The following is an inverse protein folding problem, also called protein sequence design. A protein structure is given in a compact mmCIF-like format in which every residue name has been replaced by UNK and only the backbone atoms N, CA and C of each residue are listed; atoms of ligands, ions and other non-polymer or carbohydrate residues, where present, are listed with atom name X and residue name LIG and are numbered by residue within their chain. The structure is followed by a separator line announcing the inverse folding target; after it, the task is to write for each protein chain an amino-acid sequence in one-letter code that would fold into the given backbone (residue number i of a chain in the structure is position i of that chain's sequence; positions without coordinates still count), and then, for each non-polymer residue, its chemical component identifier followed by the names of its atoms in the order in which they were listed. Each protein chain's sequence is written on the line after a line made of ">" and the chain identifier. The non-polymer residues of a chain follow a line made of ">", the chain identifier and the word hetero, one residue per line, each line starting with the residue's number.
data_IF_966127291539
#
_entry.id   IF_966127291539
#
_cell.length_a   1.000
_cell.length_b   1.000
_cell.length_c   1.000
_cell.angle_alpha   90.00
_cell.angle_beta   90.00
_cell.angle_gamma   90.00
#
_symmetry.space_group_name_H-M   'P 1'
#
loop_
_entity.id
_entity.type
_entity.pdbx_description
1 polymer ?
#
# COMPACT_ATOMS: atom_id res chain seq x y z
N UNK A 1 -0.57 -23.77 3.74
CA UNK A 1 -0.24 -23.14 5.13
C UNK A 1 -0.81 -22.01 4.86
N UNK A 2 -1.47 -20.92 5.77
CA UNK A 2 -1.95 -19.80 5.14
C UNK A 2 -1.49 -18.74 5.69
N UNK A 3 -0.96 -17.92 4.67
CA UNK A 3 -0.16 -16.53 4.25
C UNK A 3 -1.26 -15.18 5.00
N UNK A 4 -1.21 -14.26 4.99
CA UNK A 4 -2.06 -13.75 5.59
C UNK A 4 -1.50 -12.54 4.95
N UNK A 5 -1.89 -11.91 3.37
CA UNK A 5 -1.73 -10.20 3.49
C UNK A 5 -2.56 -9.01 3.89
N UNK A 6 -2.00 -8.60 5.08
CA UNK A 6 -3.07 -7.35 5.39
C UNK A 6 -2.38 -6.23 4.39
N UNK A 7 -3.37 -5.77 3.27
CA UNK A 7 -3.58 -4.61 2.78
C UNK A 7 -4.46 -3.53 3.28
N UNK A 8 -3.13 -2.54 3.93
CA UNK A 8 -4.01 -1.63 4.79
C UNK A 8 -3.60 0.00 4.59
N UNK A 9 -4.25 0.58 5.01
CA UNK A 9 -4.41 2.38 4.95
C UNK A 9 -3.65 2.69 5.79
N UNK A 10 -2.57 3.07 5.69
CA UNK A 10 -1.90 3.77 6.77
C UNK A 10 -1.57 5.40 6.88
N UNK A 11 -1.29 6.04 7.71
CA UNK A 11 -0.91 7.35 7.68
C UNK A 11 -0.16 7.87 8.40
N UNK A 12 0.75 9.00 7.10
CA UNK A 12 2.26 9.10 7.35
C UNK A 12 2.38 9.95 8.77
N UNK A 13 3.36 9.34 9.60
CA UNK A 13 3.56 9.69 11.13
C UNK A 13 2.69 9.54 12.46
N UNK A 14 1.35 8.98 11.71
CA UNK A 14 0.75 8.55 13.27
C UNK A 14 0.26 7.35 13.88
N UNK A 15 1.62 7.34 14.50
CA UNK A 15 1.86 5.98 15.16
C UNK A 15 0.87 5.40 15.84
N UNK A 16 0.24 6.05 16.11
CA UNK A 16 -1.14 5.13 17.57
C UNK A 16 -2.08 5.15 16.65
N UNK A 17 -2.46 5.65 14.77
CA UNK A 17 -3.41 5.06 14.44
C UNK A 17 -3.38 3.89 13.42
N UNK A 18 -1.88 3.95 13.19
CA UNK A 18 -1.35 2.92 12.05
C UNK A 18 -0.98 1.51 13.28
N UNK A 19 -0.57 1.68 14.33
CA UNK A 19 -0.58 0.74 15.27
C UNK A 19 -1.45 -0.49 15.84
N UNK A 20 -2.78 0.79 15.70
CA UNK A 20 -4.19 0.08 15.81
C UNK A 20 -4.57 -0.72 14.79
N UNK A 21 -4.33 -0.32 13.71
CA UNK A 21 -5.60 -1.14 12.31
C UNK A 21 -3.81 -1.91 12.15
N UNK A 22 -2.74 -2.28 12.62
CA UNK A 22 -1.97 -3.38 12.42
C UNK A 22 -2.27 -4.53 13.25
N UNK A 23 -2.94 -3.88 14.44
CA UNK A 23 -2.79 -5.04 15.43
C UNK A 23 -4.59 -5.62 15.22
N UNK A 24 -5.17 -4.54 14.87
CA UNK A 24 -6.47 -5.26 14.35
C UNK A 24 -6.44 -6.09 13.35
N UNK A 25 -5.69 -5.85 12.35
CA UNK A 25 -5.68 -6.80 11.11
C UNK A 25 -4.85 -8.09 11.51
N UNK A 26 -4.05 -8.04 12.34
CA UNK A 26 -3.29 -8.56 13.00
C UNK A 26 -4.01 -10.07 13.48
N UNK A 27 -5.17 -9.36 14.39
CA UNK A 27 -5.88 -10.30 15.23
C UNK A 27 -7.18 -10.90 14.53
N UNK A 28 -7.35 -10.66 13.47
CA UNK A 28 -8.28 -11.13 12.57
C UNK A 28 -7.35 -11.78 11.82
N UNK A 29 -6.32 -11.48 11.27
CA UNK A 29 -5.63 -12.53 10.50
C UNK A 29 -5.40 -14.31 11.41
N UNK A 30 -5.53 -13.72 13.24
CA UNK A 30 -5.37 -14.94 13.43
C UNK A 30 -6.40 -15.94 13.70
N UNK A 31 -7.55 -14.77 13.68
CA UNK A 31 -8.95 -15.41 13.80
C UNK A 31 -8.85 -16.48 12.53
N UNK A 32 -8.72 -16.42 11.77
CA UNK A 32 -8.47 -17.10 10.47
C UNK A 32 -7.66 -18.08 10.06
N UNK A 33 -7.16 -18.09 10.87
CA UNK A 33 -5.85 -19.52 11.57
C UNK A 33 -4.68 -19.00 10.59
N UNK A 34 -4.18 -17.89 10.57
CA UNK A 34 -2.98 -17.38 9.63
C UNK A 34 -1.86 -17.59 9.97
N UNK A 35 -1.31 -18.65 9.75
CA UNK A 35 0.42 -19.39 9.86
C UNK A 35 1.39 -17.81 9.87
N UNK A 36 1.80 -17.14 8.93
CA UNK A 36 2.25 -15.71 8.66
C UNK A 36 1.86 -14.56 8.90
N UNK A 37 1.49 -13.42 8.95
CA UNK A 37 0.87 -12.07 8.98
C UNK A 37 1.91 -11.23 7.82
N UNK A 38 1.30 -10.70 7.37
CA UNK A 38 2.18 -10.34 6.05
C UNK A 38 1.75 -8.54 6.15
N UNK A 39 2.85 -7.28 6.39
CA UNK A 39 2.01 -6.20 6.45
C UNK A 39 2.88 -5.49 5.31
N UNK A 40 2.47 -3.87 4.68
CA UNK A 40 2.98 -3.32 3.84
C UNK A 40 4.42 -3.02 3.83
N UNK A 41 5.26 -2.47 3.07
CA UNK A 41 6.40 -1.45 3.18
C UNK A 41 6.31 -0.06 3.99
N UNK A 42 7.01 0.23 4.99
CA UNK A 42 6.79 1.37 6.17
C UNK A 42 5.31 1.38 6.60
N UNK A 43 4.55 0.35 6.84
CA UNK A 43 3.60 0.29 7.35
C UNK A 43 3.52 1.11 8.57
N UNK A 44 4.18 0.93 9.43
CA UNK A 44 4.58 1.88 11.07
C UNK A 44 4.15 3.23 11.07
N UNK A 45 5.51 3.37 9.89
CA UNK A 45 5.51 5.22 10.02
C UNK A 45 4.34 5.48 8.57
N UNK A 46 3.82 4.90 7.72
CA UNK A 46 3.14 5.05 6.51
C UNK A 46 4.39 6.00 5.22
N UNK A 47 4.01 5.79 4.32
CA UNK A 47 4.68 5.79 2.88
C UNK A 47 4.44 6.87 2.22
N UNK A 48 4.62 7.98 1.74
CA UNK A 48 6.21 7.93 1.94
C UNK A 48 6.42 9.23 2.91
N UNK A 49 7.77 8.96 3.87
CA UNK A 49 7.72 9.78 5.29
C UNK A 49 8.44 11.10 4.98
N UNK A 50 9.25 10.79 3.78
CA UNK A 50 10.29 12.40 3.20
C UNK A 50 10.95 12.69 4.09
N UNK A 51 11.56 13.85 4.35
CA UNK A 51 11.92 14.53 5.29
C UNK A 51 11.66 14.31 6.89
N UNK A 52 10.29 13.69 7.08
CA UNK A 52 10.52 13.00 8.71
C UNK A 52 11.43 12.09 8.82
N UNK A 53 12.29 11.52 7.92
CA UNK A 53 12.93 10.71 8.26
C UNK A 53 13.86 11.51 8.90
N UNK A 54 14.67 12.95 8.65
CA UNK A 54 15.81 13.27 9.44
C UNK A 54 15.27 14.05 10.69
N UNK A 55 13.94 13.66 11.11
CA UNK A 55 13.85 14.02 12.44
C UNK A 55 14.09 12.65 13.29
N UNK A 56 14.61 12.56 14.46
CA UNK A 56 15.30 11.97 15.42
C UNK A 56 14.43 11.30 16.01
N UNK A 57 13.14 12.60 16.77
CA UNK A 57 11.87 11.68 17.13
C UNK A 57 11.16 10.78 16.37
N UNK A 58 11.09 11.25 15.18
CA UNK A 58 9.94 10.33 14.17
C UNK A 58 10.47 8.95 13.95
N UNK A 59 12.09 9.03 13.97
CA UNK A 59 12.59 7.42 13.92
C UNK A 59 12.54 6.54 14.96
N UNK A 60 12.55 7.56 16.22
CA UNK A 60 12.66 6.71 17.62
C UNK A 60 10.97 6.40 17.90
N UNK A 61 10.14 7.04 17.67
CA UNK A 61 8.65 6.80 18.01
C UNK A 61 8.21 5.52 16.48
N UNK A 62 8.66 5.59 15.52
CA UNK A 62 8.63 4.04 14.99
C UNK A 62 9.76 2.98 15.62
N UNK A 63 10.30 3.05 16.61
CA UNK A 63 10.98 1.82 16.95
C UNK A 63 10.16 1.30 18.19
N UNK A 64 9.80 2.38 18.95
CA UNK A 64 8.79 2.31 19.88
C UNK A 64 7.35 1.62 19.54
N UNK A 65 6.96 2.20 18.63
CA UNK A 65 5.90 1.41 17.70
C UNK A 65 5.86 0.06 17.83
N UNK A 66 7.39 -0.31 16.56
CA UNK A 66 7.48 -1.53 16.30
C UNK A 66 7.61 -2.35 17.34
N UNK A 67 8.46 -1.77 18.63
CA UNK A 67 8.86 -3.04 19.88
C UNK A 67 7.20 -3.04 20.52
N UNK A 68 5.90 -2.31 20.28
CA UNK A 68 5.01 -2.36 21.24
C UNK A 68 4.16 -3.59 20.36
N UNK A 69 4.11 -3.58 18.98
CA UNK A 69 3.84 -4.49 17.92
C UNK A 69 4.23 -5.95 18.12
N UNK A 70 5.95 -5.80 18.54
CA UNK A 70 6.01 -6.93 18.43
C UNK A 70 5.61 -7.55 19.30
N UNK A 71 5.82 -6.85 20.23
CA UNK A 71 5.29 -8.12 21.91
C UNK A 71 3.67 -8.43 22.16
N UNK A 72 2.95 -7.94 21.02
CA UNK A 72 1.83 -8.43 20.73
C UNK A 72 1.72 -10.12 19.85
N UNK A 73 3.15 -10.32 19.71
CA UNK A 73 2.71 -11.31 18.40
C UNK A 73 2.84 -13.28 19.32
N UNK A 74 2.05 -13.63 18.84
CA UNK A 74 1.76 -15.12 18.70
C UNK A 74 2.01 -15.86 17.65
N UNK A 75 1.65 -15.29 16.15
CA UNK A 75 2.00 -15.92 15.33
C UNK A 75 2.87 -14.89 14.42
N UNK A 76 4.16 -15.59 13.23
CA UNK A 76 4.77 -14.53 13.13
C UNK A 76 4.57 -13.80 12.16
N UNK A 77 4.89 -12.70 12.33
CA UNK A 77 4.62 -11.46 11.49
C UNK A 77 5.38 -10.91 11.12
N UNK A 78 5.35 -10.38 9.66
CA UNK A 78 6.49 -9.35 8.41
C UNK A 78 5.62 -8.02 8.76
N UNK A 79 6.69 -7.40 9.16
CA UNK A 79 5.78 -5.60 8.75
C UNK A 79 7.15 -4.85 8.33
N UNK A 80 6.89 -3.75 8.01
CA UNK A 80 8.15 -2.48 7.43
C UNK A 80 8.06 -1.60 8.33
N UNK A 81 9.23 -1.21 8.56
CA UNK A 81 9.60 0.06 9.39
C UNK A 81 10.98 0.55 9.29
N UNK A 82 11.79 1.76 9.95
CA UNK A 82 12.45 2.15 9.38
C UNK A 82 13.65 1.90 10.44
N UNK A 83 14.72 1.28 10.48
CA UNK A 83 15.99 0.95 10.41
C UNK A 83 16.84 1.66 10.85
N UNK A 84 17.62 1.90 12.08
CA UNK A 84 18.85 3.20 12.29
C UNK A 84 19.49 1.91 12.81
N UNK A 85 20.91 2.27 12.12
CA UNK A 85 22.25 1.55 12.49
C UNK A 85 23.09 2.41 12.22
N UNK A 86 24.12 2.76 12.93
CA UNK A 86 25.77 3.66 13.16
C UNK A 86 25.41 5.32 12.39
N UNK A 87 23.86 5.82 12.57
CA UNK A 87 23.50 6.90 12.34
C UNK A 87 22.70 7.12 10.60
N UNK A 88 23.25 5.90 10.01
CA UNK A 88 22.37 5.49 8.87
C UNK A 88 20.66 5.57 9.00
N UNK A 89 20.11 5.25 7.96
CA UNK A 89 18.87 5.21 8.28
C UNK A 89 18.44 3.98 6.68
N UNK A 90 17.80 2.78 7.02
CA UNK A 90 17.09 1.96 6.02
C UNK A 90 15.70 1.09 5.91
N UNK A 91 15.22 1.27 4.45
CA UNK A 91 14.09 1.56 4.60
C UNK A 91 13.66 -0.63 4.73
N UNK A 92 12.72 -1.04 5.69
CA UNK A 92 13.12 -2.55 6.13
C UNK A 92 12.60 -3.83 6.75
N UNK A 93 11.91 -4.64 6.77
CA UNK A 93 11.48 -5.47 6.84
C UNK A 93 11.47 -6.19 8.62
N UNK A 94 10.88 -6.28 9.63
CA UNK A 94 11.38 -6.84 10.25
C UNK A 94 10.30 -8.02 10.19
N UNK A 95 10.91 -9.14 11.21
CA UNK A 95 9.96 -10.28 11.35
C UNK A 95 9.78 -10.48 12.88
N UNK A 96 8.87 -10.53 13.39
CA UNK A 96 8.06 -10.43 15.19
C UNK A 96 7.93 -11.94 15.12
N UNK A 97 8.50 -11.98 16.11
CA UNK A 97 7.79 -13.53 16.47
C UNK A 97 8.23 -13.90 18.08
N UNK A 98 7.31 -14.86 18.56
CA UNK A 98 7.19 -14.87 20.23
C UNK A 98 7.70 -13.41 21.17
N UNK A 99 6.89 -12.83 20.47
CA UNK A 99 6.56 -11.23 21.14
C UNK A 99 8.55 -10.40 20.92
N UNK A 100 8.75 -10.55 19.98
CA UNK A 100 10.31 -10.25 20.24
C UNK A 100 10.37 -9.70 18.28
N UNK A 101 11.26 -8.83 18.08
CA UNK A 101 11.85 -9.03 16.51
C UNK A 101 13.24 -9.71 16.53
N UNK A 102 13.06 -10.64 15.62
CA UNK A 102 13.68 -11.69 15.45
C UNK A 102 14.85 -11.74 14.08
N UNK A 103 14.28 -11.07 12.95
CA UNK A 103 15.21 -10.49 12.12
C UNK A 103 14.54 -9.18 11.61
N UNK A 104 15.84 -8.70 10.94
CA UNK A 104 15.68 -7.45 9.94
C UNK A 104 16.14 -7.84 8.73
N UNK A 105 15.55 -7.54 7.47
CA UNK A 105 16.05 -7.11 6.11
C UNK A 105 16.27 -5.70 5.72
N UNK A 106 17.14 -5.07 5.37
CA UNK A 106 16.74 -3.82 4.43
C UNK A 106 16.84 -3.68 3.24
N UNK A 107 16.10 -3.33 2.32
CA UNK A 107 15.64 -2.89 1.49
C UNK A 107 17.30 -2.82 0.31
N UNK A 108 17.34 -4.31 -0.80
CA UNK A 108 18.49 -3.39 -1.71
C UNK A 108 18.41 -2.53 -2.50
N UNK A 109 17.27 -2.56 -3.08
CA UNK A 109 17.32 -1.57 -4.34
C UNK A 109 16.31 -0.58 -3.99
N UNK A 110 16.84 0.44 -4.14
CA UNK A 110 16.50 1.94 -3.63
C UNK A 110 16.44 2.82 -5.06
N UNK A 111 15.08 3.11 -5.64
CA UNK A 111 14.54 3.27 -6.31
C UNK A 111 14.51 5.25 -6.61
N UNK A 112 15.31 5.81 -7.25
CA UNK A 112 15.50 7.38 -7.49
C UNK A 112 14.91 7.17 -8.80
N UNK A 113 13.91 7.55 -9.40
CA UNK A 113 13.32 7.95 -10.40
C UNK A 113 11.73 7.85 -10.00
N UNK A 114 11.25 8.87 -11.05
CA UNK A 114 10.10 9.17 -11.05
C UNK A 114 9.48 10.09 -9.84
N UNK A 115 8.53 8.86 -8.85
CA UNK A 115 8.34 10.09 -7.56
C UNK A 115 9.02 9.44 -6.49
N UNK A 116 10.43 8.92 -6.72
CA UNK A 116 10.46 8.46 -5.50
C UNK A 116 12.16 8.97 -5.22
N UNK A 117 12.58 9.45 -3.99
CA UNK A 117 14.04 9.42 -3.75
C UNK A 117 14.50 9.33 -1.96
N UNK A 118 14.63 7.43 -2.58
CA UNK A 118 15.19 6.73 -1.50
C UNK A 118 16.39 7.26 -1.36
N UNK A 119 17.21 6.75 -1.91
CA UNK A 119 18.74 7.24 -1.75
C UNK A 119 19.16 8.31 -0.94
N UNK A 120 18.22 9.33 -0.97
CA UNK A 120 18.33 10.36 -0.21
C UNK A 120 18.54 10.12 1.54
N UNK A 121 17.22 9.30 1.67
CA UNK A 121 17.09 8.81 3.11
C UNK A 121 17.79 8.11 3.61
N UNK A 122 18.13 7.04 2.63
CA UNK A 122 18.49 5.11 2.83
C UNK A 122 19.56 4.91 2.55
N UNK A 123 20.29 4.03 2.85
CA UNK A 123 21.02 3.14 2.28
C UNK A 123 20.98 2.10 2.05
N UNK A 124 21.07 1.19 0.85
CA UNK A 124 21.48 0.15 0.31
C UNK A 124 21.45 -0.97 1.56
N UNK A 125 20.52 -2.28 1.73
CA UNK A 125 20.78 -3.50 2.05
C UNK A 125 21.86 -4.34 1.33
N UNK A 126 22.52 -4.92 2.22
CA UNK A 126 23.88 -5.80 1.16
C UNK A 126 23.51 -6.84 1.06
N UNK A 127 22.83 -7.88 1.56
CA UNK A 127 22.11 -9.39 2.00
C UNK A 127 20.96 -9.60 1.30
N UNK A 128 20.85 -10.67 0.73
CA UNK A 128 19.54 -10.82 0.44
C UNK A 128 19.20 -11.50 1.55
N UNK A 129 17.67 -11.50 1.89
CA UNK A 129 17.03 -11.69 3.61
C UNK A 129 16.30 -13.39 3.10
N UNK A 130 17.05 -14.25 3.73
CA UNK A 130 16.23 -15.51 3.43
C UNK A 130 16.40 -16.01 5.48
N UNK A 131 15.07 -15.66 5.45
CA UNK A 131 14.64 -15.96 7.23
C UNK A 131 14.21 -17.77 7.10
N UNK A 132 14.79 -18.01 8.20
CA UNK A 132 14.26 -19.44 8.46
C UNK A 132 13.30 -19.24 9.43
N UNK A 133 11.89 -19.62 9.27
CA UNK A 133 11.22 -20.06 10.22
C UNK A 133 10.48 -20.98 10.40
N UNK A 134 10.17 -21.83 11.67
CA UNK A 134 9.44 -23.00 11.85
C UNK A 134 7.92 -22.71 11.91
N UNK A 135 6.88 -23.25 11.37
CA UNK A 135 5.52 -23.42 11.50
C UNK A 135 5.21 -24.69 11.36
N UNK A 136 4.38 -25.14 12.41
CA UNK A 136 3.74 -26.55 12.46
C UNK A 136 4.60 -27.54 12.20
N UNK A 137 6.05 -27.82 12.91
CA UNK A 137 6.99 -28.26 12.62
C UNK A 137 7.88 -28.44 11.61
N UNK A 138 7.14 -27.76 10.60
CA UNK A 138 8.33 -27.79 9.14
C UNK A 138 8.98 -26.66 8.96
N UNK A 139 10.33 -26.73 8.43
CA UNK A 139 11.21 -25.36 8.37
C UNK A 139 10.72 -24.74 6.83
N UNK A 140 10.96 -23.36 7.13
CA UNK A 140 10.38 -23.55 5.94
C UNK A 140 11.92 -21.66 5.55
N UNK A 141 12.47 -21.41 4.29
CA UNK A 141 12.90 -20.62 4.32
C UNK A 141 12.21 -19.16 3.24
N UNK A 142 11.92 -18.13 3.79
CA UNK A 142 11.41 -16.99 2.99
C UNK A 142 12.55 -16.11 3.14
N UNK A 143 12.11 -15.80 1.60
CA UNK A 143 12.69 -15.06 0.42
C UNK A 143 12.23 -13.48 0.87
N UNK A 144 12.79 -12.24 1.60
CA UNK A 144 12.43 -11.37 1.84
C UNK A 144 12.71 -10.22 1.38
N UNK A 145 11.69 -9.77 0.43
CA UNK A 145 11.87 -8.35 -0.37
C UNK A 145 11.01 -7.29 -0.05
N UNK A 146 11.47 -6.03 -0.28
CA UNK A 146 11.02 -4.99 -0.13
C UNK A 146 10.66 -4.13 -1.91
N UNK A 147 9.34 -4.00 -2.16
CA UNK A 147 9.12 -3.11 -3.02
C UNK A 147 10.14 -3.25 -4.68
N UNK A 148 11.06 -2.17 -4.62
CA UNK A 148 11.64 -1.85 -6.11
C UNK A 148 12.69 -3.79 -6.05
N UNK A 149 13.01 -4.22 -5.07
CA UNK A 149 13.74 -5.74 -5.00
C UNK A 149 13.10 -6.58 -6.10
N UNK A 150 11.90 -6.75 -5.93
CA UNK A 150 11.12 -7.01 -7.28
C UNK A 150 11.57 -7.08 -8.90
N UNK A 151 12.14 -5.58 -8.78
CA UNK A 151 12.13 -4.48 -10.25
C UNK A 151 13.10 -4.66 -10.59
N UNK A 152 13.95 -5.93 -10.28
CA UNK A 152 15.88 -6.39 -10.44
C UNK A 152 16.20 -6.18 -11.99
N UNK A 153 15.40 -6.59 -12.97
CA UNK A 153 15.79 -6.06 -13.99
C UNK A 153 17.00 -5.24 -14.54
N UNK A 154 16.78 -4.19 -14.48
CA UNK A 154 17.91 -3.19 -14.65
C UNK A 154 18.84 -2.81 -13.78
N UNK A 155 19.09 -3.62 -12.63
CA UNK A 155 20.15 -3.55 -12.03
C UNK A 155 20.83 -4.97 -11.44
N UNK A 156 22.21 -4.57 -11.17
CA UNK A 156 23.65 -5.72 -11.62
C UNK A 156 23.17 -7.12 -10.39
N UNK A 157 21.95 -6.79 -9.30
CA UNK A 157 21.85 -7.42 -8.25
C UNK A 157 20.45 -7.99 -8.78
N UNK A 158 20.26 -9.29 -9.00
CA UNK A 158 18.98 -9.79 -9.39
C UNK A 158 18.74 -10.89 -7.49
N UNK A 159 18.23 -9.80 -7.08
CA UNK A 159 17.27 -10.51 -5.54
C UNK A 159 16.56 -11.86 -5.71
N UNK A 160 15.85 -11.84 -6.33
CA UNK A 160 14.96 -12.92 -6.39
C UNK A 160 16.08 -14.40 -6.80
N UNK A 161 16.42 -14.00 -7.51
CA UNK A 161 17.18 -15.66 -8.13
C UNK A 161 18.80 -15.61 -6.78
N UNK A 162 19.02 -14.47 -6.50
CA UNK A 162 20.02 -15.13 -5.55
C UNK A 162 19.91 -15.76 -4.23
N UNK A 163 17.85 -15.11 -3.66
CA UNK A 163 17.12 -15.95 -2.73
C UNK A 163 16.92 -17.10 -3.21
N UNK A 164 16.83 -17.37 -4.20
CA UNK A 164 16.63 -19.42 -4.76
C UNK A 164 17.63 -20.02 -4.15
N UNK A 165 18.72 -19.27 -4.67
CA UNK A 165 20.41 -19.87 -4.77
C UNK A 165 20.50 -20.34 -3.22
N UNK A 166 19.91 -19.31 -2.37
CA UNK A 166 20.46 -19.33 -0.55
C UNK A 166 19.09 -20.57 -0.27
N UNK A 167 18.21 -21.26 -1.70
CA UNK A 167 17.42 -21.60 -1.16
C UNK A 167 15.73 -21.44 -0.62
N UNK A 168 15.46 -20.06 -1.22
CA UNK A 168 14.21 -19.98 -0.13
C UNK A 168 13.19 -21.00 -0.73
N UNK A 169 12.39 -21.09 0.26
CA UNK A 169 10.87 -22.18 -0.43
C UNK A 169 9.47 -21.09 -0.81
N UNK A 170 10.01 -19.71 -0.67
CA UNK A 170 9.16 -19.14 -0.84
C UNK A 170 9.39 -17.41 -1.00
N UNK A 171 8.79 -16.62 -1.77
CA UNK A 171 9.25 -14.99 -1.81
C UNK A 171 7.88 -13.78 -1.07
N UNK A 172 8.26 -13.17 -0.49
CA UNK A 172 7.73 -12.52 0.57
C UNK A 172 8.03 -11.05 -0.21
N UNK A 173 7.09 -10.10 -0.83
CA UNK A 173 7.52 -8.99 -1.15
C UNK A 173 6.73 -7.98 -0.46
N UNK A 174 6.99 -7.23 0.72
CA UNK A 174 6.37 -6.11 0.89
C UNK A 174 6.30 -4.96 -0.21
N UNK A 175 5.14 -3.90 -0.10
CA UNK A 175 4.82 -2.43 -0.83
C UNK A 175 4.38 -1.88 -0.55
N UNK A 176 4.84 -0.38 -0.70
CA UNK A 176 4.04 0.70 -1.16
C UNK A 176 4.64 0.76 -2.73
N UNK A 177 3.28 0.41 -3.49
CA UNK A 177 3.28 0.69 -5.06
C UNK A 177 2.40 1.28 -5.47
N UNK A 178 2.61 2.93 -5.66
CA UNK A 178 1.47 3.59 -6.17
C UNK A 178 1.25 3.31 -7.63
N UNK A 179 0.07 3.40 -8.14
CA UNK A 179 -1.19 3.71 -8.33
C UNK A 179 -0.34 4.78 -9.92
N UNK A 180 -1.31 4.04 -10.98
CA UNK A 180 -1.06 4.87 -12.55
C UNK A 180 -1.79 3.59 -13.11
N UNK A 181 -1.83 3.93 -14.34
CA UNK A 181 -2.68 3.40 -15.28
C UNK A 181 -1.39 2.40 -16.05
N UNK A 182 -2.32 0.93 -15.60
CA UNK A 182 -1.22 -0.26 -16.32
C UNK A 182 -0.90 -0.79 -15.32
N UNK A 183 -0.20 -0.31 -13.94
CA UNK A 183 0.69 -0.63 -12.95
C UNK A 183 -0.02 -2.49 -12.64
N UNK A 184 -1.26 -2.57 -11.99
CA UNK A 184 -1.20 -3.89 -11.89
C UNK A 184 -1.03 -4.93 -13.17
N UNK A 185 -0.95 -4.92 -13.84
CA UNK A 185 -0.62 -5.89 -15.39
C UNK A 185 1.07 -5.67 -15.63
N UNK A 186 1.48 -4.77 -14.75
CA UNK A 186 2.94 -4.91 -15.20
C UNK A 186 3.89 -5.46 -14.07
N UNK A 187 3.10 -5.44 -12.56
CA UNK A 187 3.06 -6.12 -11.51
C UNK A 187 2.77 -7.59 -11.81
N UNK A 188 1.83 -8.18 -12.28
CA UNK A 188 1.37 -9.54 -12.90
C UNK A 188 2.25 -9.89 -13.86
N UNK A 189 2.93 -9.27 -14.54
CA UNK A 189 3.52 -9.59 -15.49
C UNK A 189 5.02 -9.93 -15.01
N UNK A 190 5.84 -8.87 -13.95
CA UNK A 190 6.98 -9.22 -13.56
C UNK A 190 7.05 -10.22 -12.69
N UNK A 191 5.78 -10.49 -11.95
CA UNK A 191 5.83 -11.57 -10.74
C UNK A 191 5.79 -12.84 -11.79
N UNK A 192 4.76 -13.17 -12.17
CA UNK A 192 4.63 -14.12 -13.32
C UNK A 192 5.85 -15.01 -14.04
N UNK A 193 6.72 -14.15 -14.44
CA UNK A 193 8.10 -13.69 -14.79
C UNK A 193 9.33 -14.23 -14.00
N UNK A 194 9.17 -14.16 -12.59
CA UNK A 194 10.05 -14.28 -11.73
C UNK A 194 9.85 -15.94 -11.28
N UNK A 195 8.66 -16.01 -11.14
CA UNK A 195 7.79 -17.30 -10.85
C UNK A 195 8.58 -18.39 -11.77
N UNK A 196 8.41 -17.95 -13.02
CA UNK A 196 8.91 -18.77 -14.21
C UNK A 196 10.53 -19.07 -14.08
N UNK A 197 11.34 -18.12 -13.64
CA UNK A 197 12.52 -18.53 -13.49
C UNK A 197 13.13 -19.24 -12.13
N UNK A 198 12.53 -18.70 -11.33
CA UNK A 198 12.78 -19.39 -10.06
C UNK A 198 11.95 -19.95 -9.68
N UNK A 199 10.56 -20.85 -9.73
CA UNK A 199 9.91 -21.98 -9.50
C UNK A 199 9.44 -22.25 -8.01
N UNK A 200 9.26 -21.05 -7.58
CA UNK A 200 9.03 -20.00 -5.97
C UNK A 200 7.98 -19.95 -6.17
N UNK A 201 7.18 -20.09 -4.61
CA UNK A 201 5.62 -18.85 -4.95
C UNK A 201 6.13 -17.52 -4.18
N UNK A 202 5.39 -16.50 -4.99
CA UNK A 202 5.14 -15.29 -4.72
C UNK A 202 4.40 -14.75 -4.29
N UNK A 203 4.47 -13.53 -3.09
CA UNK A 203 3.84 -12.81 -2.22
C UNK A 203 4.14 -11.39 -2.35
N UNK A 204 3.06 -10.73 -2.67
CA UNK A 204 3.38 -9.19 -2.49
C UNK A 204 2.29 -8.55 -1.59
N UNK A 205 2.37 -7.43 -1.08
CA UNK A 205 1.01 -6.96 -0.15
C UNK A 205 1.89 -5.87 -0.20
N UNK A 206 1.13 -5.23 -0.73
CA UNK A 206 0.32 -3.49 -1.36
C UNK A 206 -0.34 -3.09 -0.52
N UNK A 207 0.82 -1.83 -0.18
CA UNK A 207 0.02 -0.85 0.70
C UNK A 207 -1.54 -0.06 -0.05
N UNK A 208 -2.52 0.15 0.47
CA UNK A 208 -4.06 1.13 -0.26
C UNK A 208 -4.36 2.42 0.97
N UNK A 209 -4.70 2.92 -0.04
CA UNK A 209 -4.84 4.50 0.40
C UNK A 209 -4.34 5.64 -0.48
N UNK A 210 -4.34 6.77 0.19
CA UNK A 210 -3.64 7.68 -0.63
C UNK A 210 -3.16 8.87 0.10
N UNK A 211 -2.40 9.25 0.14
CA UNK A 211 -1.03 10.24 0.50
C UNK A 211 -0.28 11.35 0.06
N UNK A 212 -0.77 12.24 -0.01
CA UNK A 212 -0.85 13.51 -0.62
C UNK A 212 -1.12 13.53 -1.76
N UNK A 213 -0.17 13.91 -2.91
CA UNK A 213 -0.10 12.90 -4.50
C UNK A 213 -0.20 11.69 -5.17
N UNK A 214 0.34 11.02 -4.27
CA UNK A 214 0.36 9.57 -4.44
C UNK A 214 -1.34 8.60 -4.05
N UNK A 215 -1.24 7.82 -4.69
CA UNK A 215 -2.36 7.01 -4.11
C UNK A 215 -1.82 5.39 -4.57
N UNK A 216 -2.24 4.91 -3.56
CA UNK A 216 -2.14 2.97 -3.95
C UNK A 216 -3.09 2.31 -4.11
N UNK A 217 -3.19 1.74 -4.85
CA UNK A 217 -4.45 0.40 -5.35
C UNK A 217 -5.06 -0.45 -4.36
N UNK A 218 -3.45 -1.01 -3.96
CA UNK A 218 -3.86 -1.87 -2.75
C UNK A 218 -3.10 -3.59 -4.21
N UNK A 219 -4.44 -4.18 -4.08
CA UNK A 219 -4.64 -5.31 -5.17
C UNK A 219 -3.01 -6.36 -4.93
N UNK A 220 -2.73 -6.27 -3.57
CA UNK A 220 -1.95 -7.68 -3.35
C UNK A 220 -2.04 -8.66 -4.25
N UNK A 221 -1.03 -9.24 -4.35
CA UNK A 221 -1.38 -10.36 -4.98
C UNK A 221 -0.62 -11.89 -4.96
N UNK A 222 -1.11 -13.22 -5.36
CA UNK A 222 -0.36 -14.46 -4.69
C UNK A 222 0.28 -14.93 -5.85
N UNK A 223 1.13 -15.72 -6.02
CA UNK A 223 1.31 -16.72 -6.95
C UNK A 223 2.09 -18.06 -6.78
N UNK A 224 1.60 -19.10 -7.21
CA UNK A 224 2.15 -20.43 -7.09
C UNK A 224 3.25 -20.78 -7.53
N UNK A 225 4.22 -22.14 -7.52
CA UNK A 225 5.06 -21.95 -8.17
C UNK A 225 5.20 -22.39 -9.68
N UNK A 226 3.97 -22.65 -10.10
CA UNK A 226 3.75 -23.53 -11.71
C UNK A 226 3.63 -21.36 -12.19
N UNK A 227 2.92 -20.29 -11.34
CA UNK A 227 3.17 -19.44 -12.33
C UNK A 227 1.37 -18.79 -12.07
N UNK A 228 1.03 -19.61 -11.66
CA UNK A 228 -0.58 -19.44 -11.49
C UNK A 228 -1.16 -18.50 -10.57
N UNK A 229 -1.71 -17.32 -10.88
CA UNK A 229 -2.52 -16.65 -9.68
C UNK A 229 -3.39 -16.95 -8.82
N UNK A 230 -3.52 -17.07 -7.66
CA UNK A 230 -4.26 -17.38 -6.51
C UNK A 230 -4.57 -17.23 -5.60
N UNK A 231 -4.23 -15.34 -5.41
CA UNK A 231 -4.81 -14.33 -4.82
C UNK A 231 -4.97 -13.20 -5.48
N UNK A 232 -5.40 -12.02 -5.19
CA UNK A 232 -5.64 -10.98 -5.49
C UNK A 232 -6.30 -9.84 -4.41
N UNK A 233 -6.18 -8.87 -3.93
CA UNK A 233 -6.51 -8.03 -3.17
C UNK A 233 -7.36 -6.89 -4.10
N UNK A 234 -8.63 -6.45 -3.29
CA UNK A 234 -9.08 -5.48 -3.49
C UNK A 234 -8.54 -3.90 -4.10
N UNK A 235 -8.79 -3.94 -5.24
CA UNK A 235 -8.47 -2.39 -5.65
C UNK A 235 -9.12 -1.52 -4.56
N UNK A 236 -8.29 -0.26 -4.12
CA UNK A 236 -8.68 1.03 -3.66
C UNK A 236 -9.51 0.68 -2.54
N UNK A 237 -9.30 -0.56 -1.70
CA UNK A 237 -9.75 -1.08 -0.21
C UNK A 237 -8.77 -1.92 0.53
N UNK A 238 -9.22 -1.13 1.42
CA UNK A 238 -8.08 -1.95 2.79
C UNK A 238 -8.85 -3.33 2.81
N UNK A 239 -8.09 -4.49 2.75
CA UNK A 239 -8.47 -6.06 2.55
C UNK A 239 -7.34 -6.98 3.23
N UNK A 240 -7.78 -8.11 3.79
CA UNK A 240 -7.15 -8.72 4.80
C UNK A 240 -7.44 -10.29 3.82
N UNK A 241 -6.03 -10.78 3.41
CA UNK A 241 -5.93 -11.66 2.01
C UNK A 241 -5.64 -13.03 2.52
N UNK A 242 -6.34 -13.96 3.14
CA UNK A 242 -5.68 -15.23 3.48
C UNK A 242 -5.50 -16.22 2.51
N UNK A 243 -4.42 -16.43 2.32
CA UNK A 243 -4.05 -17.33 0.61
C UNK A 243 -3.56 -18.59 1.43
N UNK A 244 -4.04 -19.89 0.93
CA UNK A 244 -3.59 -20.80 1.23
C UNK A 244 -2.57 -21.32 0.08
N UNK A 245 -1.27 -21.66 1.06
CA UNK A 245 0.16 -22.27 -0.07
C UNK A 245 -0.62 -24.04 -1.10
N UNK A 246 -1.46 -24.41 -0.22
CA UNK A 246 -1.72 -25.89 -1.14
C UNK A 246 -2.90 -25.72 -2.00
N UNK A 247 -3.58 -24.64 -1.95
CA UNK A 247 -4.97 -24.36 -2.76
C UNK A 247 -4.61 -24.42 -4.39
N UNK A 248 -5.29 -25.10 -5.08
CA UNK A 248 -5.35 -25.35 -6.51
C UNK A 248 -6.63 -24.54 -6.96
N UNK A 249 -7.23 -24.18 -6.41
CA UNK A 249 -8.50 -23.13 -6.29
C UNK A 249 -7.74 -22.15 -7.51
N UNK A 250 -8.12 -21.66 -8.64
CA UNK A 250 -7.95 -20.78 -9.44
C UNK A 250 -9.39 -19.69 -9.60
N UNK A 251 -8.77 -18.25 -8.67
CA UNK A 251 -9.85 -17.47 -8.89
C UNK A 251 -9.98 -16.51 -10.21
N UNK A 252 -11.14 -16.14 -9.94
CA UNK A 252 -11.26 -15.01 -11.32
C UNK A 252 -11.43 -13.48 -10.54
N UNK A 253 -10.32 -12.28 -10.84
CA UNK A 253 -10.90 -10.83 -10.92
C UNK A 253 -11.60 -10.43 -11.38
N UNK A 254 -12.48 -9.55 -10.83
CA UNK A 254 -13.26 -8.65 -11.51
C UNK A 254 -12.04 -7.25 -12.59
N UNK A 255 -12.41 -7.25 -13.85
CA UNK A 255 -11.55 -6.24 -14.09
C UNK A 255 -12.62 -4.76 -14.09
N UNK A 256 -12.27 -3.83 -13.44
CA UNK A 256 -12.75 -2.48 -13.77
C UNK A 256 -12.53 -2.06 -15.24
N UNK A 257 -12.93 -0.99 -15.75
CA UNK A 257 -12.50 -0.84 -16.98
C UNK A 257 -11.60 0.68 -16.53
N UNK A 258 -10.90 0.97 -17.30
CA UNK A 258 -9.73 2.03 -17.47
C UNK A 258 -11.11 3.64 -16.23
N UNK A 259 -11.89 4.15 -16.98
CA UNK A 259 -12.35 4.83 -16.13
C UNK A 259 -12.96 5.27 -15.21
N UNK A 260 -13.53 3.74 -14.47
CA UNK A 260 -13.69 3.49 -12.88
C UNK A 260 -12.91 3.71 -12.39
N UNK A 261 -11.70 2.67 -12.67
CA UNK A 261 -10.68 2.92 -11.96
C UNK A 261 -9.90 4.20 -11.57
N UNK A 262 -9.72 4.72 -12.61
CA UNK A 262 -9.08 6.58 -12.40
C UNK A 262 -10.56 7.25 -11.79
N UNK A 263 -11.42 6.88 -12.05
CA UNK A 263 -12.32 7.79 -11.17
C UNK A 263 -12.39 7.54 -9.82
N UNK A 264 -12.60 6.15 -8.96
CA UNK A 264 -12.08 5.97 -7.95
C UNK A 264 -10.60 6.30 -7.42
N UNK A 265 -9.68 6.37 -7.86
CA UNK A 265 -8.39 6.82 -7.43
C UNK A 265 -8.52 8.50 -7.37
N UNK A 266 -9.35 8.98 -7.91
CA UNK A 266 -9.42 10.66 -7.56
C UNK A 266 -10.13 10.81 -6.43
N UNK A 267 -11.44 9.69 -5.98
CA UNK A 267 -12.21 9.51 -5.15
C UNK A 267 -10.96 9.27 -3.40
N UNK A 268 -10.96 8.14 -4.16
CA UNK A 268 -10.13 7.98 -2.87
C UNK A 268 -8.98 9.00 -2.29
N UNK A 269 -8.31 9.63 -3.30
CA UNK A 269 -7.32 11.22 -3.21
C UNK A 269 -8.07 11.64 -2.38
N UNK A 270 -9.46 12.15 -2.57
CA UNK A 270 -10.03 13.36 -2.43
C UNK A 270 -10.50 12.17 -0.31
N UNK A 271 -10.72 11.70 -0.42
CA UNK A 271 -11.55 10.98 0.79
C UNK A 271 -10.29 10.70 1.92
N UNK A 272 -8.99 10.14 1.40
CA UNK A 272 -7.90 10.20 2.09
C UNK A 272 -7.37 11.12 2.93
N UNK A 273 -7.00 12.21 1.87
CA UNK A 273 -6.45 13.73 2.08
C UNK A 273 -7.24 14.16 3.09
N UNK A 274 -8.89 14.46 3.02
CA UNK A 274 -9.76 15.09 3.80
C UNK A 274 -9.80 14.35 5.16
N UNK A 275 -9.74 12.85 5.29
CA UNK A 275 -9.88 12.17 6.19
C UNK A 275 -8.50 12.26 7.56
N UNK A 276 -7.25 12.23 6.62
CA UNK A 276 -6.15 12.45 7.08
C UNK A 276 -5.46 13.63 7.98
N UNK A 277 -6.15 14.68 7.25
CA UNK A 277 -5.87 16.29 7.50
C UNK A 277 -6.69 16.59 8.32
N UNK A 278 -8.07 15.86 8.91
CA UNK A 278 -9.06 16.57 9.25
C UNK A 278 -10.09 17.73 9.14
N UNK A 279 -10.54 17.79 7.61
CA UNK A 279 -10.99 18.17 7.30
C UNK A 279 -12.16 17.72 7.30
N UNK A 280 -13.51 18.20 6.65
CA UNK A 280 -14.77 18.06 6.86
C UNK A 280 -15.70 18.08 5.75
N UNK A 281 -15.22 19.36 5.42
CA UNK A 281 -16.25 19.93 4.34
C UNK A 281 -15.62 20.50 3.25
N UNK A 282 -16.29 20.54 1.96
CA UNK A 282 -15.47 21.08 0.73
C UNK A 282 -16.25 21.97 -0.13
N UNK A 283 -15.76 23.16 -0.82
CA UNK A 283 -16.05 24.02 -1.69
C UNK A 283 -15.46 24.28 -2.45
N UNK A 284 -16.38 24.33 -3.66
CA UNK A 284 -15.79 24.30 -4.86
C UNK A 284 -16.47 25.30 -5.75
N UNK A 285 -15.98 25.78 -6.71
CA UNK A 285 -16.37 26.92 -7.41
C UNK A 285 -16.70 26.34 -8.66
N UNK A 286 -18.31 26.70 -9.14
CA UNK A 286 -18.89 25.92 -10.24
C UNK A 286 -18.94 26.97 -10.96
N UNK A 287 -18.27 27.13 -12.35
CA UNK A 287 -18.54 27.48 -13.31
C UNK A 287 -19.31 27.25 -14.02
N UNK A 288 -19.92 26.28 -14.59
CA UNK A 288 -20.87 25.49 -15.26
C UNK A 288 -20.63 24.78 -16.32
N UNK A 289 -18.78 24.95 -16.26
CA UNK A 289 -17.66 23.93 -17.12
C UNK A 289 -17.58 22.87 -16.52
N UNK A 290 -17.05 21.45 -17.52
CA UNK A 290 -17.11 20.30 -17.64
C UNK A 290 -15.96 20.04 -16.40
N UNK A 291 -14.83 20.99 -16.29
CA UNK A 291 -13.93 20.66 -15.24
C UNK A 291 -14.46 20.65 -13.34
N UNK A 292 -15.15 22.03 -13.34
CA UNK A 292 -15.85 21.85 -11.92
C UNK A 292 -16.94 21.21 -11.77
N UNK A 293 -17.44 20.51 -13.32
CA UNK A 293 -18.46 19.37 -12.88
C UNK A 293 -18.08 18.33 -12.61
N UNK A 294 -17.17 17.43 -12.54
CA UNK A 294 -16.17 16.37 -12.73
C UNK A 294 -15.96 16.67 -11.44
N UNK A 295 -15.17 17.46 -10.97
CA UNK A 295 -14.79 17.85 -9.73
C UNK A 295 -15.93 17.82 -8.54
N UNK A 296 -17.07 18.24 -8.84
CA UNK A 296 -17.96 18.46 -7.86
C UNK A 296 -18.73 16.75 -7.68
N UNK A 297 -18.66 15.94 -9.08
CA UNK A 297 -19.07 14.81 -8.36
C UNK A 297 -18.08 13.79 -7.90
N UNK A 298 -16.61 13.95 -8.40
CA UNK A 298 -15.97 13.26 -7.58
C UNK A 298 -15.77 13.37 -5.63
N UNK A 299 -15.82 14.73 -5.53
CA UNK A 299 -15.73 15.37 -4.47
C UNK A 299 -17.33 15.05 -3.84
N UNK A 300 -18.41 14.88 -4.18
CA UNK A 300 -19.71 14.51 -3.67
C UNK A 300 -19.48 12.49 -3.23
N UNK A 301 -19.15 12.12 -4.74
CA UNK A 301 -18.71 10.38 -4.12
C UNK A 301 -17.87 9.98 -2.97
N UNK A 302 -16.71 10.76 -2.64
CA UNK A 302 -15.90 10.65 -1.90
C UNK A 302 -15.83 10.91 -0.29
N UNK A 303 -16.56 12.23 -0.34
CA UNK A 303 -17.00 13.35 1.05
C UNK A 303 -19.06 12.72 1.25
N UNK A 304 -19.42 12.33 0.53
CA UNK A 304 -20.91 13.00 0.49
C UNK A 304 -21.48 13.77 0.40
N UNK A 305 -22.66 14.05 -0.13
CA UNK A 305 -22.74 15.49 -1.23
C UNK A 305 -23.40 16.59 0.15
N UNK A 306 -23.64 16.38 1.17
CA UNK A 306 -23.89 17.02 2.13
C UNK A 306 -22.59 17.54 2.46
N UNK A 307 -21.51 17.49 2.30
CA UNK A 307 -20.62 18.11 2.76
C UNK A 307 -20.02 18.54 1.75
N UNK A 308 -20.32 18.95 0.69
CA UNK A 308 -19.96 19.29 -0.70
C UNK A 308 -20.58 20.52 -0.76
N UNK A 309 -20.20 21.85 -1.02
CA UNK A 309 -20.58 23.16 -1.41
C UNK A 309 -20.44 24.37 -2.67
N UNK A 310 -20.80 23.94 -3.62
CA UNK A 310 -20.72 24.84 -4.55
C UNK A 310 -21.06 25.95 -4.78
N UNK A 311 -20.28 26.78 -5.04
CA UNK A 311 -20.29 28.17 -5.15
C UNK A 311 -20.44 28.85 -6.45
N UNK A 312 -21.23 29.47 -7.09
CA UNK A 312 -21.35 30.00 -8.04
C UNK A 312 -20.69 31.51 -8.10
N UNK A 313 -19.59 31.99 -9.25
CA UNK A 313 -19.32 33.49 -8.86
C UNK A 313 -19.76 34.07 -9.88
N UNK A 314 -20.42 34.70 -10.52
CA UNK A 314 -20.63 35.11 -11.85
C UNK A 314 -20.05 36.92 -12.13
N UNK A 315 -19.47 36.90 -13.32
CA UNK A 315 -19.11 37.95 -13.63
C UNK A 315 -20.68 38.43 -14.65
N UNK A 316 -19.90 40.01 -15.13
CA UNK A 316 -20.56 40.82 -15.97
C UNK A 316 -20.77 40.12 -17.34
N UNK A 317 -19.61 39.24 -17.37
CA UNK A 317 -19.28 38.44 -18.78
C UNK A 317 -19.90 36.85 -18.96
N UNK A 318 -20.45 36.49 -17.45
CA UNK A 318 -21.15 35.52 -17.21
C UNK A 318 -22.47 35.25 -18.13
N UNK A 319 -22.45 34.16 -18.99
CA UNK A 319 -23.36 33.79 -19.30
C UNK A 319 -24.18 33.16 -18.71
N UNK A 320 -25.95 33.45 -19.31
CA UNK A 320 -27.10 32.57 -18.78
C UNK A 320 -26.56 31.07 -18.63
N UNK A 321 -26.27 30.39 -19.33
CA UNK A 321 -26.25 29.02 -19.29
C UNK A 321 -25.03 28.38 -18.00
N UNK A 322 -23.79 29.23 -18.57
CA UNK A 322 -23.04 28.73 -17.23
C UNK A 322 -23.58 28.95 -15.56
N UNK A 323 -24.57 29.91 -15.50
CA UNK A 323 -25.23 30.16 -14.21
C UNK A 323 -26.14 28.00 -13.87
N UNK A 324 -27.20 28.13 -14.59
CA UNK A 324 -28.20 27.07 -15.13
C UNK A 324 -27.70 25.83 -15.02
N UNK A 325 -26.43 25.47 -15.83
CA UNK A 325 -25.27 24.41 -15.85
C UNK A 325 -25.12 24.43 -14.63
N UNK A 326 -23.98 25.33 -13.59
CA UNK A 326 -23.85 25.20 -12.05
C UNK A 326 -24.97 24.92 -10.96
N UNK A 327 -26.63 25.44 -11.27
CA UNK A 327 -27.32 25.78 -10.29
C UNK A 327 -27.80 23.94 -10.62
N UNK A 328 -27.94 23.46 -12.04
CA UNK A 328 -28.34 22.01 -12.33
C UNK A 328 -27.87 20.99 -11.95
N UNK A 329 -26.24 21.24 -12.10
CA UNK A 329 -25.21 20.10 -11.56
C UNK A 329 -25.85 19.97 -9.78
N UNK A 330 -25.61 21.06 -8.90
CA UNK A 330 -25.97 21.27 -7.61
C UNK A 330 -27.07 20.65 -7.30
N UNK A 331 -28.07 20.63 -7.62
CA UNK A 331 -29.40 20.05 -7.87
C UNK A 331 -29.57 18.41 -8.05
N UNK A 332 -29.14 18.02 -9.33
CA UNK A 332 -28.12 16.61 -9.23
C UNK A 332 -27.81 15.62 -8.10
N UNK A 333 -26.47 16.33 -7.90
CA UNK A 333 -25.74 16.09 -6.56
C UNK A 333 -26.30 15.77 -5.61
N UNK A 334 -27.05 17.02 -5.38
CA UNK A 334 -27.96 17.27 -3.91
C UNK A 334 -27.07 17.76 -2.92
N UNK A 335 -25.47 18.87 -3.51
CA UNK A 335 -24.80 19.09 -2.52
C UNK A 335 -25.50 20.69 -2.45
N UNK A 336 -24.61 21.25 -1.27
CA UNK A 336 -25.16 22.84 -1.12
C UNK A 336 -24.96 23.76 -2.17
N UNK A 337 -25.30 24.60 -2.42
CA UNK A 337 -25.20 25.82 -3.57
C UNK A 337 -25.61 26.92 -3.26
N UNK A 338 -24.45 28.27 -3.57
CA UNK A 338 -24.67 29.59 -3.14
C UNK A 338 -24.35 30.27 -4.83
N UNK A 339 -24.60 31.62 -4.34
CA UNK A 339 -24.72 32.18 -5.82
C UNK A 339 -24.15 33.82 -5.63
#
# INVERSE_FOLDING_TARGET
>A
MKIALCQINTTVGNYDYNKRSILNYYSNAIKLNADIVVFPELAITGYPPQDLLLENGFVADNMIALNEIAAQTTVPMIIGFVRKENGRLYNSAALCQNSKIINTYDKILLPTYDVFDEDRYFENGKTPGIWKIEIAGKKINIGIQICEDLWDAEYDTKVSQLQKDRGADLIINISASPFHEGRITERQELIKEKVKEIKIPFFYCNLTGAQDELIFDGESIAYDATGNQIAQGKIFEEDLIVVDTDTTVRKKYPVLLNEEKLYNALCLGIKDYFRKTGHSEALIGLSGGIDSALVACIAADALGADKVHGVSMPSYFSSRHSKSDAKQLAENLQINFDT
#
